data_IF_053094810532
#
_entry.id   IF_053094810532
#
_cell.length_a   1.000
_cell.length_b   1.000
_cell.length_c   1.000
_cell.angle_alpha   90.00
_cell.angle_beta   90.00
_cell.angle_gamma   90.00
#
_symmetry.space_group_name_H-M   'P 1'
#
loop_
_entity.id
_entity.type
_entity.pdbx_description
1 polymer ?
#
# COMPACT_ATOMS: atom_id res chain seq x y z
N UNK A 1 13.47 11.95 19.74
CA UNK A 1 14.01 10.90 19.55
C UNK A 1 14.92 9.87 19.91
N UNK A 2 14.72 9.64 21.35
CA UNK A 2 15.10 8.74 22.02
C UNK A 2 14.83 7.18 21.85
N UNK A 3 14.05 6.50 21.36
CA UNK A 3 13.90 5.37 20.78
C UNK A 3 14.18 4.94 19.45
N UNK A 4 13.44 5.95 18.29
CA UNK A 4 13.97 5.52 17.07
C UNK A 4 15.59 5.94 16.59
N UNK A 5 16.58 5.42 16.79
CA UNK A 5 17.82 5.75 16.36
C UNK A 5 18.00 6.52 14.99
N UNK A 6 18.11 7.83 15.37
CA UNK A 6 18.10 9.26 14.66
C UNK A 6 18.65 8.68 13.57
N UNK A 7 19.99 8.02 13.17
CA UNK A 7 20.76 7.98 11.69
C UNK A 7 20.20 6.89 11.06
N UNK A 8 19.19 6.27 11.57
CA UNK A 8 18.55 4.90 10.52
C UNK A 8 17.26 5.24 10.18
N UNK A 9 16.65 6.13 10.52
CA UNK A 9 15.09 6.86 9.62
C UNK A 9 15.26 6.57 8.30
N UNK A 10 14.15 5.82 7.85
CA UNK A 10 14.03 5.25 6.38
C UNK A 10 12.99 6.46 5.80
N UNK A 11 13.71 7.72 4.96
CA UNK A 11 13.00 9.12 4.81
C UNK A 11 13.29 8.83 2.62
N UNK A 12 11.12 8.11 2.60
CA UNK A 12 11.09 7.92 1.10
C UNK A 12 10.55 8.04 0.25
N UNK A 13 9.71 7.30 -0.28
CA UNK A 13 8.97 7.52 -1.29
C UNK A 13 8.51 6.21 -1.77
N UNK A 14 6.95 5.97 -1.23
CA UNK A 14 6.30 4.74 -2.60
C UNK A 14 5.43 4.95 -3.44
N UNK A 15 5.76 3.94 -4.62
CA UNK A 15 5.03 4.02 -5.88
C UNK A 15 4.49 2.35 -6.02
N UNK A 16 3.47 2.11 -7.52
CA UNK A 16 3.34 0.78 -7.58
C UNK A 16 3.82 0.85 -8.72
N UNK A 17 4.38 -0.73 -9.64
CA UNK A 17 4.47 -1.00 -10.71
C UNK A 17 3.61 -1.13 -11.88
N UNK A 18 2.55 -1.00 -11.70
CA UNK A 18 1.33 -0.33 -12.57
C UNK A 18 1.23 0.96 -12.90
N UNK A 19 1.37 1.73 -11.41
CA UNK A 19 1.59 3.36 -12.29
C UNK A 19 2.45 4.03 -12.12
N UNK A 20 3.39 3.25 -12.32
CA UNK A 20 5.13 3.76 -13.04
C UNK A 20 5.38 3.13 -14.01
N UNK A 21 5.53 1.81 -14.24
CA UNK A 21 6.33 1.14 -14.91
C UNK A 21 6.23 1.46 -16.46
N UNK A 22 5.14 1.57 -17.07
CA UNK A 22 4.29 0.81 -18.35
C UNK A 22 5.21 -0.30 -18.79
N UNK A 23 5.46 -0.51 -19.88
CA UNK A 23 6.20 -1.51 -20.87
C UNK A 23 5.70 -3.06 -20.67
N UNK A 24 3.66 -2.70 -20.89
CA UNK A 24 3.15 -3.52 -20.26
C UNK A 24 3.41 -4.87 -21.13
N UNK A 25 3.93 -4.82 -21.99
CA UNK A 25 3.98 -6.03 -23.19
C UNK A 25 5.71 -6.27 -23.35
N UNK A 26 6.29 -6.14 -22.21
CA UNK A 26 7.87 -5.85 -23.09
C UNK A 26 8.81 -6.79 -21.95
N UNK A 27 9.68 -7.53 -22.53
CA UNK A 27 10.57 -8.37 -21.74
C UNK A 27 9.55 -9.50 -21.23
N UNK A 28 8.86 -10.03 -22.31
CA UNK A 28 8.22 -11.58 -21.85
C UNK A 28 6.87 -10.74 -20.84
N UNK A 29 6.70 -9.95 -19.93
CA UNK A 29 5.32 -9.73 -19.41
C UNK A 29 4.09 -10.33 -19.38
N UNK A 30 3.67 -10.97 -19.07
CA UNK A 30 2.07 -11.20 -19.32
C UNK A 30 1.09 -10.21 -18.92
N UNK A 31 -0.03 -10.53 -19.65
CA UNK A 31 -1.21 -10.15 -18.74
C UNK A 31 -1.45 -10.06 -17.61
N UNK A 32 -1.97 -8.56 -16.40
CA UNK A 32 -2.16 -8.67 -15.62
C UNK A 32 -3.26 -8.34 -15.83
N UNK A 33 -4.58 -8.56 -14.62
CA UNK A 33 -5.71 -8.06 -14.35
C UNK A 33 -5.69 -6.66 -14.11
N UNK A 34 -4.57 -5.57 -13.76
CA UNK A 34 -4.77 -4.28 -14.21
C UNK A 34 -4.82 -3.73 -15.89
N UNK A 35 -3.76 -4.60 -16.21
CA UNK A 35 -3.89 -4.60 -17.78
C UNK A 35 -5.11 -4.50 -18.34
N UNK A 36 -6.74 -5.63 -18.23
CA UNK A 36 -7.43 -6.00 -18.47
C UNK A 36 -9.00 -5.23 -17.84
N UNK A 37 -8.34 -3.93 -17.01
CA UNK A 37 -9.73 -3.15 -16.23
C UNK A 37 -10.02 -2.52 -17.37
N UNK A 38 -11.10 -2.52 -17.30
CA UNK A 38 -11.99 -1.33 -18.17
C UNK A 38 -11.51 0.01 -17.98
N UNK A 39 -11.10 0.64 -18.90
CA UNK A 39 -10.75 2.47 -19.27
C UNK A 39 -12.05 3.20 -19.27
N UNK A 40 -12.24 3.76 -17.98
CA UNK A 40 -13.15 4.89 -17.57
C UNK A 40 -13.08 5.97 -18.99
N UNK A 41 -14.24 6.50 -19.54
CA UNK A 41 -14.17 8.08 -20.13
C UNK A 41 -12.98 9.11 -19.33
N UNK A 42 -11.86 9.31 -20.13
CA UNK A 42 -11.71 10.71 -19.71
C UNK A 42 -10.52 10.23 -18.54
N UNK A 43 -10.18 9.05 -18.24
CA UNK A 43 -8.86 8.50 -17.59
C UNK A 43 -7.64 7.82 -18.36
N UNK A 44 -6.58 7.41 -18.04
CA UNK A 44 -5.81 7.08 -18.85
C UNK A 44 -5.70 5.31 -18.86
N UNK A 45 -4.99 4.19 -19.79
CA UNK A 45 -4.61 2.87 -19.27
C UNK A 45 -3.55 2.95 -18.58
N UNK A 46 -3.02 1.55 -18.26
CA UNK A 46 -1.30 1.86 -17.61
C UNK A 46 0.03 1.34 -18.42
N UNK A 47 -0.54 1.19 -19.97
CA UNK A 47 0.09 0.89 -20.27
C UNK A 47 2.04 1.54 -20.74
N UNK A 48 2.02 2.78 -20.91
CA UNK A 48 2.65 3.28 -20.98
C UNK A 48 3.28 3.98 -19.06
N UNK A 49 2.42 4.09 -18.08
CA UNK A 49 2.57 4.96 -17.37
C UNK A 49 3.42 5.98 -17.16
N UNK A 50 3.94 6.42 -16.10
CA UNK A 50 5.22 7.37 -16.85
C UNK A 50 6.81 6.61 -16.90
N UNK A 51 6.78 5.78 -17.67
CA UNK A 51 7.29 5.25 -18.27
C UNK A 51 9.07 4.54 -17.51
N UNK A 52 8.94 4.29 -15.87
CA UNK A 52 9.84 4.17 -15.06
C UNK A 52 10.62 3.14 -15.51
N UNK A 53 10.17 1.84 -16.52
CA UNK A 53 10.68 0.76 -17.37
C UNK A 53 11.66 0.73 -17.64
N UNK A 54 11.79 1.94 -18.63
CA UNK A 54 12.98 2.76 -19.33
C UNK A 54 13.90 3.56 -18.83
N UNK A 55 13.26 4.16 -17.84
CA UNK A 55 13.77 5.54 -17.42
C UNK A 55 14.40 5.60 -15.69
N UNK A 56 14.04 4.43 -15.32
CA UNK A 56 14.67 4.16 -13.26
C UNK A 56 15.74 4.82 -13.27
N UNK A 57 16.77 4.67 -14.09
CA UNK A 57 18.00 5.47 -13.87
C UNK A 57 17.96 6.66 -13.43
N UNK A 58 17.02 7.82 -14.52
CA UNK A 58 16.64 8.91 -14.50
C UNK A 58 15.69 9.48 -12.86
N UNK A 59 14.75 8.42 -12.71
CA UNK A 59 14.07 8.44 -11.99
C UNK A 59 14.86 8.37 -10.29
N UNK A 60 15.58 7.49 -10.71
CA UNK A 60 16.59 7.23 -8.78
C UNK A 60 17.69 8.28 -8.72
N UNK A 61 18.20 8.77 -9.84
CA UNK A 61 18.96 9.92 -10.00
C UNK A 61 18.07 11.10 -8.58
N UNK A 62 17.04 11.50 -9.67
CA UNK A 62 15.89 12.49 -9.24
C UNK A 62 16.22 11.95 -7.74
N UNK A 63 15.54 11.03 -7.32
CA UNK A 63 15.33 10.46 -5.81
C UNK A 63 16.43 10.63 -5.12
N UNK A 64 17.53 10.14 -5.76
CA UNK A 64 18.96 10.66 -4.65
C UNK A 64 18.93 11.97 -4.87
N UNK A 65 19.15 12.87 -5.20
CA UNK A 65 19.21 14.39 -5.77
C UNK A 65 18.13 14.85 -4.44
N UNK A 66 16.65 14.24 -4.56
CA UNK A 66 15.63 14.39 -3.27
C UNK A 66 16.12 14.43 -2.21
N UNK A 67 16.83 13.33 -1.74
CA UNK A 67 17.56 12.55 -0.53
C UNK A 67 16.68 11.66 -0.13
N UNK A 68 16.17 11.26 -1.07
CA UNK A 68 15.72 9.27 -0.39
C UNK A 68 17.42 8.96 -0.20
N UNK A 69 16.51 7.59 0.74
CA UNK A 69 17.73 6.96 1.58
C UNK A 69 16.81 5.78 1.39
N UNK A 70 15.74 5.50 0.91
CA UNK A 70 14.65 4.46 0.64
C UNK A 70 13.26 4.70 -0.42
N UNK A 71 12.91 3.61 -1.08
CA UNK A 71 12.02 3.57 -1.83
C UNK A 71 11.52 2.91 -1.98
N UNK A 72 10.21 2.31 -1.85
CA UNK A 72 9.26 1.21 -2.03
C UNK A 72 8.22 1.06 -2.88
N UNK A 73 8.43 0.35 -3.99
CA UNK A 73 7.69 -0.32 -5.14
C UNK A 73 7.06 -1.81 -4.59
N UNK A 74 6.50 -2.30 -5.66
CA UNK A 74 6.01 -4.09 -5.67
C UNK A 74 6.80 -4.45 -7.04
N UNK A 75 7.45 -5.56 -6.99
CA UNK A 75 8.02 -6.82 -7.95
C UNK A 75 6.12 -6.71 -8.54
N UNK A 76 6.29 -6.30 -9.93
CA UNK A 76 5.04 -6.94 -10.98
C UNK A 76 4.81 -8.92 -11.03
N UNK A 77 4.10 -9.39 -10.54
CA UNK A 77 4.03 -10.80 -10.51
C UNK A 77 3.85 -11.26 -12.04
N UNK A 78 3.10 -10.67 -12.92
CA UNK A 78 2.97 -10.43 -14.25
C UNK A 78 4.24 -10.76 -15.15
N UNK A 79 5.14 -9.82 -14.26
CA UNK A 79 6.94 -9.73 -14.94
C UNK A 79 7.33 -11.00 -14.82
N UNK A 80 7.37 -11.42 -13.72
CA UNK A 80 8.29 -12.61 -13.10
C UNK A 80 7.70 -14.45 -13.49
N UNK A 81 6.53 -14.28 -13.71
CA UNK A 81 5.56 -15.45 -13.84
C UNK A 81 4.04 -14.50 -14.76
N UNK A 82 4.49 -14.77 -15.78
CA UNK A 82 3.54 -14.03 -17.29
C UNK A 82 2.66 -15.12 -17.34
N UNK A 83 2.15 -16.06 -16.99
CA UNK A 83 1.36 -17.16 -16.87
C UNK A 83 0.85 -17.79 -15.62
N UNK A 84 1.71 -17.21 -14.31
CA UNK A 84 0.98 -17.30 -13.00
C UNK A 84 1.92 -18.53 -12.58
N UNK A 85 2.52 -19.21 -13.57
CA UNK A 85 3.14 -20.14 -12.94
C UNK A 85 4.56 -20.79 -13.61
N UNK A 86 5.06 -20.40 -14.17
CA UNK A 86 6.49 -20.43 -15.08
C UNK A 86 7.45 -19.32 -15.28
N UNK A 87 9.17 -18.99 -14.61
CA UNK A 87 9.38 -17.84 -14.59
C UNK A 87 9.89 -17.18 -15.89
N UNK A 88 9.94 -15.72 -15.92
CA UNK A 88 10.73 -14.86 -17.00
C UNK A 88 12.00 -14.48 -16.41
N UNK A 89 12.98 -14.95 -16.83
CA UNK A 89 14.42 -14.53 -16.18
C UNK A 89 14.17 -13.04 -16.56
N UNK A 90 13.70 -12.27 -17.67
CA UNK A 90 13.81 -11.28 -18.50
C UNK A 90 13.21 -10.11 -17.67
N UNK A 91 12.58 -10.72 -16.66
CA UNK A 91 11.41 -10.10 -15.59
C UNK A 91 12.57 -9.90 -14.10
N UNK A 92 12.88 -10.95 -13.90
CA UNK A 92 13.70 -11.13 -13.11
C UNK A 92 15.52 -10.16 -13.00
N UNK A 93 15.85 -10.13 -14.25
CA UNK A 93 17.07 -9.13 -14.74
C UNK A 93 16.60 -7.26 -14.76
N UNK A 94 14.85 -7.31 -14.58
CA UNK A 94 14.25 -5.70 -14.71
C UNK A 94 14.65 -5.30 -13.22
N UNK A 95 14.48 -6.08 -12.42
CA UNK A 95 13.96 -5.93 -10.93
C UNK A 95 15.75 -6.07 -9.84
N UNK A 96 16.72 -6.80 -10.89
CA UNK A 96 17.88 -6.87 -10.30
C UNK A 96 18.44 -5.29 -11.04
N UNK A 97 18.25 -5.20 -12.23
CA UNK A 97 18.71 -3.78 -11.95
C UNK A 97 18.19 -2.35 -11.50
N UNK A 98 17.00 -2.42 -11.34
CA UNK A 98 16.78 -1.50 -10.59
C UNK A 98 16.86 -1.28 -8.99
N UNK A 99 17.05 -2.64 -8.26
CA UNK A 99 17.86 -2.81 -6.94
C UNK A 99 19.25 -2.21 -6.94
N UNK A 100 19.65 -2.86 -8.07
CA UNK A 100 21.40 -2.25 -7.98
C UNK A 100 21.48 -1.03 -7.77
N UNK A 101 20.85 -0.33 -8.78
CA UNK A 101 20.71 1.06 -9.33
C UNK A 101 20.29 1.84 -7.99
N UNK A 102 18.93 1.09 -7.31
CA UNK A 102 19.03 1.99 -6.11
C UNK A 102 20.25 1.86 -4.99
N UNK A 103 20.66 1.04 -5.02
CA UNK A 103 21.66 0.60 -3.79
C UNK A 103 22.67 1.33 -4.46
N UNK A 104 23.66 1.40 -5.57
CA UNK A 104 24.61 2.23 -6.16
C UNK A 104 24.12 3.87 -5.37
N UNK A 105 23.07 4.36 -5.29
CA UNK A 105 22.72 5.22 -4.92
C UNK A 105 22.59 5.67 -3.64
N UNK A 106 23.13 4.54 -2.75
CA UNK A 106 22.40 4.45 -0.98
C UNK A 106 20.64 4.59 -1.05
N UNK A 107 20.30 4.21 -1.61
CA UNK A 107 18.87 3.78 -1.38
C UNK A 107 18.47 2.70 -0.76
N UNK A 108 17.57 2.39 0.02
CA UNK A 108 17.07 1.28 0.71
C UNK A 108 16.05 0.62 -0.28
N UNK A 109 15.89 -0.83 -0.83
CA UNK A 109 14.85 -0.83 -1.33
C UNK A 109 14.10 -1.51 -0.62
N UNK A 110 12.37 -1.63 -0.90
CA UNK A 110 11.31 -1.99 0.08
C UNK A 110 10.92 -2.51 -0.52
N UNK A 111 10.50 -3.89 -0.79
CA UNK A 111 9.76 -4.54 -2.05
C UNK A 111 8.41 -4.78 -1.28
N UNK A 112 6.98 -4.54 -2.30
CA UNK A 112 6.01 -5.16 -1.92
C UNK A 112 6.07 -6.41 -2.73
N UNK A 113 5.65 -7.68 -2.52
CA UNK A 113 5.32 -8.74 -3.48
C UNK A 113 3.79 -8.46 -4.29
N UNK A 114 2.91 -8.12 -3.46
CA UNK A 114 1.37 -7.94 -4.49
C UNK A 114 1.11 -6.61 -3.98
N UNK A 115 0.31 -5.88 -5.36
CA UNK A 115 0.21 -4.94 -5.54
C UNK A 115 -0.80 -4.77 -6.55
N UNK A 116 -2.09 -5.53 -6.32
CA UNK A 116 -3.14 -5.77 -7.09
C UNK A 116 -2.95 -5.68 -8.77
N UNK A 117 -2.10 -6.90 -9.03
CA UNK A 117 -1.53 -6.89 -10.32
C UNK A 117 -1.04 -8.24 -10.93
N UNK A 118 -2.18 -8.77 -10.13
CA UNK A 118 -1.68 -10.66 -10.35
C UNK A 118 -1.73 -10.80 -12.10
N UNK A 119 -0.78 -11.86 -11.81
CA UNK A 119 -1.19 -12.83 -13.72
C UNK A 119 -2.86 -12.82 -13.89
N UNK A 120 -3.50 -11.79 -14.87
CA UNK A 120 -4.44 -12.48 -15.83
C UNK A 120 -4.87 -14.18 -15.48
N UNK A 121 -4.03 -14.95 -16.41
CA UNK A 121 -3.89 -16.11 -16.66
C UNK A 121 -4.61 -16.62 -14.61
N UNK A 122 -4.09 -16.45 -13.75
CA UNK A 122 -4.11 -16.99 -12.35
C UNK A 122 -5.81 -16.49 -12.10
N UNK A 123 -6.32 -15.39 -12.37
CA UNK A 123 -7.91 -15.12 -12.31
C UNK A 123 -8.77 -15.99 -13.38
N UNK A 124 -7.94 -16.15 -14.83
CA UNK A 124 -9.08 -16.80 -15.50
C UNK A 124 -8.96 -18.36 -15.26
N UNK A 125 -7.72 -19.19 -14.91
CA UNK A 125 -7.76 -20.39 -14.62
C UNK A 125 -8.26 -21.11 -13.18
N UNK A 126 -7.93 -20.21 -12.18
CA UNK A 126 -8.51 -20.64 -10.78
C UNK A 126 -9.08 -19.93 -9.89
N UNK A 127 -9.54 -18.16 -10.79
CA UNK A 127 -10.41 -17.61 -10.11
C UNK A 127 -10.00 -16.97 -8.60
N UNK A 128 -8.41 -16.31 -9.01
CA UNK A 128 -7.21 -15.52 -7.50
C UNK A 128 -7.21 -16.33 -6.73
N UNK A 129 -7.27 -15.17 -5.81
CA UNK A 129 -7.14 -16.21 -4.50
C UNK A 129 -8.08 -16.21 -3.40
N UNK A 130 -9.28 -16.46 -4.16
CA UNK A 130 -10.06 -17.35 -3.76
C UNK A 130 -9.82 -19.41 -3.72
N UNK A 131 -8.86 -19.33 -4.50
CA UNK A 131 -8.41 -20.63 -4.74
C UNK A 131 -7.20 -20.80 -3.79
N UNK A 132 -7.44 -22.00 -3.61
CA UNK A 132 -5.54 -22.41 -2.19
C UNK A 132 -4.80 -22.62 -3.49
N UNK A 133 -5.10 -23.07 -4.80
CA UNK A 133 -3.53 -23.52 -5.64
C UNK A 133 -2.83 -22.02 -6.04
N UNK A 134 -3.80 -21.02 -5.80
CA UNK A 134 -3.05 -19.87 -6.53
C UNK A 134 -2.23 -19.11 -5.04
N UNK A 135 -2.98 -19.14 -3.53
CA UNK A 135 -1.99 -19.48 -2.67
C UNK A 135 -0.47 -20.02 -2.88
N UNK A 136 -0.87 -21.02 -3.11
CA UNK A 136 0.78 -21.93 -2.97
C UNK A 136 1.52 -21.37 -4.34
N UNK A 137 0.69 -20.72 -5.77
CA UNK A 137 1.42 -19.80 -6.46
C UNK A 137 2.17 -18.83 -5.99
N UNK A 138 1.80 -17.82 -5.32
CA UNK A 138 1.82 -17.30 -4.76
C UNK A 138 3.14 -17.11 -3.96
N UNK A 139 3.47 -17.98 -2.95
CA UNK A 139 4.62 -18.94 -2.12
C UNK A 139 5.59 -18.95 -3.13
N UNK A 140 5.13 -19.66 -4.14
CA UNK A 140 6.29 -19.92 -5.11
C UNK A 140 7.13 -18.79 -5.73
N UNK A 141 6.33 -17.65 -6.24
CA UNK A 141 6.46 -16.46 -6.37
C UNK A 141 7.48 -15.59 -5.65
N UNK A 142 7.07 -15.75 -4.29
CA UNK A 142 7.54 -15.20 -3.49
C UNK A 142 9.29 -15.62 -2.82
N UNK A 143 9.35 -17.30 -3.02
CA UNK A 143 10.55 -17.82 -2.55
C UNK A 143 11.65 -17.62 -3.73
N UNK A 144 10.67 -17.10 -4.98
CA UNK A 144 11.75 -17.23 -6.42
C UNK A 144 12.00 -16.30 -6.11
N UNK A 145 11.39 -14.59 -5.91
CA UNK A 145 12.08 -13.62 -5.72
C UNK A 145 12.91 -13.59 -4.39
N UNK A 146 12.31 -13.56 -3.24
CA UNK A 146 13.39 -13.81 -2.14
C UNK A 146 14.98 -14.60 -2.41
N UNK A 147 15.07 -15.98 -3.05
CA UNK A 147 16.29 -16.24 -3.64
C UNK A 147 17.26 -15.75 -4.36
N UNK A 148 16.40 -14.62 -5.40
CA UNK A 148 17.21 -13.93 -6.36
C UNK A 148 17.44 -12.16 -5.66
N UNK A 149 16.51 -11.86 -4.73
CA UNK A 149 16.76 -10.27 -4.09
C UNK A 149 17.26 -10.20 -2.79
N UNK A 150 17.18 -11.81 -1.96
CA UNK A 150 16.96 -11.53 -0.32
C UNK A 150 18.62 -10.87 0.08
N UNK A 151 19.96 -11.48 -1.24
CA UNK A 151 21.45 -11.00 -0.36
C UNK A 151 20.76 -9.24 -0.24
N UNK A 152 20.27 -8.44 -1.05
CA UNK A 152 20.31 -7.22 -1.20
C UNK A 152 18.81 -6.15 -0.62
N UNK A 153 18.23 -7.06 -0.48
CA UNK A 153 17.00 -6.71 0.16
C UNK A 153 15.91 -7.36 1.56
N UNK A 154 16.51 -6.09 2.42
CA UNK A 154 15.97 -6.23 3.64
C UNK A 154 14.31 -5.83 4.10
N UNK A 155 14.01 -5.18 3.53
CA UNK A 155 12.23 -4.90 3.71
C UNK A 155 11.42 -5.13 3.41
N UNK A 156 10.41 -6.51 3.23
CA UNK A 156 9.63 -6.59 2.52
C UNK A 156 8.20 -6.83 3.27
N UNK A 157 7.15 -6.47 2.22
CA UNK A 157 5.73 -6.41 2.38
C UNK A 157 4.98 -7.14 1.54
N UNK A 158 4.09 -7.88 2.06
CA UNK A 158 3.77 -9.44 1.56
C UNK A 158 2.31 -8.87 0.37
N UNK A 159 1.72 -8.07 1.08
CA UNK A 159 0.74 -7.41 0.21
C UNK A 159 0.27 -5.73 0.58
N UNK A 160 0.12 -5.21 -0.28
CA UNK A 160 -0.28 -3.84 -0.30
C UNK A 160 -1.70 -3.90 0.64
N UNK A 161 -2.27 -3.03 1.65
CA UNK A 161 -3.65 -2.59 1.75
C UNK A 161 -4.15 -4.10 2.17
N UNK A 162 -4.08 -4.89 2.70
CA UNK A 162 -4.48 -6.35 2.55
C UNK A 162 -5.59 -6.20 3.04
N UNK A 163 -6.32 -5.30 3.94
CA UNK A 163 -7.76 -5.18 4.40
C UNK A 163 -8.78 -4.77 3.04
N UNK A 164 -8.21 -4.43 1.83
CA UNK A 164 -9.06 -3.66 0.70
C UNK A 164 -9.64 -5.53 0.48
N UNK A 165 -9.05 -6.47 0.58
CA UNK A 165 -9.86 -7.76 0.80
C UNK A 165 -11.55 -8.11 1.37
N UNK A 166 -11.56 -7.21 2.31
CA UNK A 166 -12.60 -6.92 3.13
C UNK A 166 -13.76 -6.12 2.06
N UNK A 167 -13.34 -5.24 1.02
CA UNK A 167 -14.16 -4.26 0.01
C UNK A 167 -14.14 -4.18 -1.20
N UNK A 168 -13.35 -4.73 -1.81
CA UNK A 168 -12.75 -4.68 -3.04
C UNK A 168 -12.01 -6.25 -3.62
N UNK A 169 -12.34 -7.14 -3.47
CA UNK A 169 -12.33 -8.26 -3.93
C UNK A 169 -11.68 -8.69 -5.38
N UNK A 170 -12.33 -8.03 -6.06
CA UNK A 170 -11.68 -8.14 -7.67
C UNK A 170 -10.06 -7.35 -7.42
N UNK A 171 -9.95 -7.08 -6.99
CA UNK A 171 -8.32 -6.42 -6.51
C UNK A 171 -7.50 -7.55 -6.53
N UNK A 172 -7.75 -8.98 -6.05
CA UNK A 172 -7.12 -9.88 -5.68
C UNK A 172 -7.88 -11.18 -6.89
N UNK A 173 -8.18 -10.59 -7.59
CA UNK A 173 -8.31 -11.42 -9.53
C UNK A 173 -9.30 -12.63 -9.17
N UNK A 174 -10.27 -11.70 -8.09
CA UNK A 174 -11.95 -13.11 -7.69
C UNK A 174 -12.86 -12.58 -8.29
N UNK A 175 -13.96 -13.49 -8.48
CA UNK A 175 -15.59 -12.95 -8.77
C UNK A 175 -16.25 -14.23 -8.30
N UNK A 176 -17.51 -13.48 -7.61
CA UNK A 176 -17.92 -14.14 -6.72
C UNK A 176 -18.44 -15.75 -7.56
N UNK A 177 -18.35 -16.90 -7.00
CA UNK A 177 -18.83 -18.22 -7.63
C UNK A 177 -20.47 -18.10 -7.50
N UNK A 178 -21.11 -18.99 -8.04
CA UNK A 178 -22.84 -18.82 -8.38
C UNK A 178 -23.15 -19.31 -7.44
N UNK A 179 -22.52 -20.65 -6.74
CA UNK A 179 -22.84 -21.35 -5.42
C UNK A 179 -22.46 -20.94 -4.32
N UNK A 180 -21.48 -19.83 -3.86
CA UNK A 180 -21.25 -19.14 -2.94
C UNK A 180 -22.10 -18.38 -2.68
N UNK A 181 -22.41 -18.00 -1.02
CA UNK A 181 -22.90 -16.62 -0.42
C UNK A 181 -21.67 -16.04 -0.74
N UNK A 182 -21.94 -14.20 -0.73
CA UNK A 182 -21.30 -13.32 -0.64
C UNK A 182 -20.46 -13.28 0.43
N UNK A 183 -21.22 -13.12 1.35
CA UNK A 183 -20.01 -13.18 2.70
C UNK A 183 -19.19 -14.35 3.09
N UNK A 184 -19.42 -15.43 3.00
CA UNK A 184 -18.70 -16.78 2.92
C UNK A 184 -17.72 -16.73 1.72
N UNK A 185 -17.78 -15.83 0.67
CA UNK A 185 -16.62 -15.75 -0.04
C UNK A 185 -15.93 -14.72 0.32
N UNK A 186 -16.37 -13.46 0.75
CA UNK A 186 -15.49 -12.12 1.53
C UNK A 186 -14.79 -13.23 2.72
N UNK A 187 -14.86 -13.77 3.61
CA UNK A 187 -14.47 -14.14 4.32
C UNK A 187 -12.83 -15.59 4.11
N UNK A 188 -13.52 -16.10 2.88
CA UNK A 188 -12.37 -17.18 2.61
C UNK A 188 -11.47 -16.32 1.95
N UNK A 189 -11.76 -15.44 0.96
CA UNK A 189 -10.75 -14.61 0.24
C UNK A 189 -9.73 -14.18 1.68
N UNK A 190 -10.47 -13.42 2.85
CA UNK A 190 -9.42 -13.07 3.99
C UNK A 190 -8.51 -14.10 4.03
N UNK A 191 -8.84 -15.10 4.78
CA UNK A 191 -8.06 -16.45 5.16
C UNK A 191 -7.38 -17.16 4.17
N UNK A 192 -7.63 -17.15 3.10
CA UNK A 192 -6.60 -17.18 1.83
C UNK A 192 -5.75 -16.46 1.65
N UNK A 193 -5.92 -15.05 1.76
CA UNK A 193 -4.68 -14.10 1.47
C UNK A 193 -3.81 -14.00 2.98
N UNK A 194 -4.13 -14.62 4.21
CA UNK A 194 -3.47 -14.26 5.88
C UNK A 194 -2.49 -15.35 5.72
N UNK A 195 -3.59 -16.89 4.88
CA UNK A 195 -2.50 -17.97 4.37
C UNK A 195 -1.25 -17.20 3.73
N UNK A 196 -1.47 -17.02 2.48
CA UNK A 196 -0.51 -16.40 1.79
C UNK A 196 0.54 -15.68 2.04
N UNK A 197 -0.19 -14.35 3.07
CA UNK A 197 0.97 -13.88 3.72
C UNK A 197 1.94 -15.18 4.65
N UNK A 198 1.30 -15.71 5.35
CA UNK A 198 1.68 -16.49 6.36
C UNK A 198 3.12 -17.54 5.84
N UNK A 199 2.82 -17.96 4.52
CA UNK A 199 3.53 -18.68 3.83
C UNK A 199 5.05 -17.85 3.41
N UNK A 200 4.22 -16.68 2.94
CA UNK A 200 5.78 -15.79 2.35
C UNK A 200 6.11 -15.19 3.58
N UNK A 201 5.94 -14.89 4.52
CA UNK A 201 6.31 -14.59 5.87
C UNK A 201 7.40 -15.53 6.52
N UNK A 202 7.21 -17.14 6.34
CA UNK A 202 7.90 -18.09 6.72
C UNK A 202 8.73 -18.40 5.63
N UNK A 203 8.69 -18.47 4.43
CA UNK A 203 9.46 -18.39 3.67
C UNK A 203 10.87 -17.16 3.38
N UNK A 204 10.38 -15.93 3.82
CA UNK A 204 11.34 -15.20 4.18
C UNK A 204 12.29 -15.33 5.15
N UNK A 205 11.93 -15.88 5.77
CA UNK A 205 12.61 -15.93 7.43
C UNK A 205 13.34 -17.28 7.25
N UNK A 206 13.08 -18.13 6.53
CA UNK A 206 13.89 -19.33 6.19
C UNK A 206 14.91 -19.12 4.84
N UNK A 207 15.13 -18.34 4.08
CA UNK A 207 16.10 -17.93 2.79
C UNK A 207 16.70 -16.74 3.56
N UNK A 208 16.22 -15.40 3.42
CA UNK A 208 16.63 -14.47 3.87
C UNK A 208 16.96 -14.00 5.07
N UNK A 209 18.02 -13.91 5.61
CA UNK A 209 19.05 -13.28 6.53
C UNK A 209 18.71 -12.06 7.05
N UNK A 210 18.47 -11.85 8.41
CA UNK A 210 17.99 -10.67 9.08
C UNK A 210 16.98 -9.69 8.13
N UNK A 211 16.13 -10.62 7.37
CA UNK A 211 14.95 -10.20 6.51
C UNK A 211 13.44 -9.46 7.40
N UNK A 212 12.95 -8.69 6.98
CA UNK A 212 11.76 -8.41 7.67
C UNK A 212 10.51 -7.96 6.72
N UNK A 213 9.59 -8.65 7.39
CA UNK A 213 8.10 -9.25 6.50
C UNK A 213 7.17 -7.66 7.39
N UNK A 214 6.54 -7.50 6.37
CA UNK A 214 5.54 -6.28 7.04
C UNK A 214 4.26 -6.74 6.63
N UNK A 215 3.44 -6.62 7.43
CA UNK A 215 2.05 -6.66 7.48
C UNK A 215 1.30 -5.09 7.36
N UNK A 216 0.26 -5.03 6.14
CA UNK A 216 0.21 -3.77 5.81
C UNK A 216 -1.21 -3.30 5.57
N UNK A 217 -1.92 -2.70 6.17
CA UNK A 217 -2.94 -1.87 6.15
C UNK A 217 -3.52 -0.51 5.44
N UNK A 218 -4.35 -0.34 5.00
CA UNK A 218 -4.58 1.13 4.49
C UNK A 218 -5.56 1.39 6.31
N UNK A 219 -5.06 2.49 6.34
CA UNK A 219 -5.24 2.65 7.95
C UNK A 219 -6.21 3.72 8.05
N UNK A 220 -7.86 3.75 8.47
CA UNK A 220 -8.77 4.77 8.13
C UNK A 220 -8.55 4.91 9.38
N UNK A 221 -8.13 6.54 10.08
CA UNK A 221 -9.06 6.49 11.74
C UNK A 221 -10.20 6.68 12.07
N UNK A 222 -10.83 6.35 12.46
CA UNK A 222 -12.35 6.56 12.60
C UNK A 222 -12.54 7.92 13.89
N UNK A 223 -13.61 8.24 13.79
CA UNK A 223 -14.32 8.84 14.91
C UNK A 223 -15.91 8.33 15.31
N UNK A 224 -15.96 8.34 16.57
CA UNK A 224 -18.25 8.29 16.80
C UNK A 224 -18.37 9.73 16.15
N UNK A 225 -19.46 9.83 15.23
CA UNK A 225 -19.90 10.65 15.10
C UNK A 225 -20.68 11.98 16.51
N UNK A 226 -20.81 11.47 17.71
CA UNK A 226 -21.46 11.65 19.02
C UNK A 226 -21.25 11.10 19.95
N UNK A 227 -21.08 11.31 20.94
CA UNK A 227 -20.99 10.37 22.10
C UNK A 227 -21.68 9.16 22.37
N UNK A 228 -23.19 9.06 21.41
CA UNK A 228 -23.60 8.37 21.50
C UNK A 228 -23.19 6.91 21.46
N UNK A 229 -23.46 5.84 22.84
CA UNK A 229 -22.53 4.39 22.52
C UNK A 229 -23.01 3.60 21.35
N UNK A 230 -24.23 3.93 20.79
CA UNK A 230 -24.17 3.53 19.12
C UNK A 230 -23.21 3.99 18.20
N UNK A 231 -23.06 5.20 18.20
CA UNK A 231 -21.94 5.21 16.96
C UNK A 231 -20.76 5.20 17.62
N UNK A 232 -20.44 4.55 19.09
CA UNK A 232 -19.04 4.31 19.25
C UNK A 232 -18.89 2.61 19.20
N UNK A 233 -20.23 2.20 19.11
CA UNK A 233 -20.01 0.75 19.10
C UNK A 233 -19.78 0.38 17.61
N UNK A 234 -20.82 1.32 16.76
CA UNK A 234 -20.43 0.77 15.20
C UNK A 234 -19.36 0.97 15.13
N UNK A 235 -18.43 2.06 14.94
CA UNK A 235 -17.25 2.53 15.30
C UNK A 235 -16.51 1.72 15.34
N UNK A 236 -16.38 0.99 16.41
CA UNK A 236 -15.54 -0.12 16.83
C UNK A 236 -15.60 -1.40 16.33
N UNK A 237 -16.63 -1.27 16.25
CA UNK A 237 -17.30 -2.85 15.11
C UNK A 237 -16.64 -2.65 13.94
N UNK A 238 -16.94 -1.03 12.88
CA UNK A 238 -16.36 -1.21 11.79
C UNK A 238 -14.54 -1.54 11.86
N UNK A 239 -14.09 -1.05 12.59
CA UNK A 239 -12.64 -0.46 13.29
C UNK A 239 -12.09 -2.42 13.07
N UNK A 240 -12.37 -2.95 14.20
CA UNK A 240 -12.75 -4.51 13.83
C UNK A 240 -12.16 -5.62 12.45
N UNK A 241 -13.34 -4.77 11.50
CA UNK A 241 -13.17 -5.21 10.40
C UNK A 241 -12.69 -5.16 9.60
N UNK A 242 -12.15 -3.31 9.41
CA UNK A 242 -11.74 -2.58 8.30
C UNK A 242 -9.95 -2.74 8.73
N UNK A 243 -9.74 -2.61 10.00
CA UNK A 243 -7.88 -2.83 10.01
C UNK A 243 -8.25 -3.79 11.88
N UNK A 244 -8.52 -3.56 12.71
CA UNK A 244 -8.14 -4.56 13.44
C UNK A 244 -7.81 -6.10 13.72
N UNK A 245 -8.66 -6.23 12.32
CA UNK A 245 -8.68 -8.27 12.40
C UNK A 245 -7.17 -8.29 11.64
N UNK A 246 -7.04 -7.46 10.61
CA UNK A 246 -5.17 -8.06 9.90
C UNK A 246 -4.26 -7.52 10.73
N UNK A 247 -4.63 -6.26 11.60
CA UNK A 247 -3.43 -5.79 12.59
C UNK A 247 -3.42 -7.12 13.91
N UNK A 248 -4.30 -7.95 14.59
CA UNK A 248 -4.51 -8.95 15.47
C UNK A 248 -3.87 -10.17 14.64
N UNK A 249 -3.67 -10.50 13.43
CA UNK A 249 -3.56 -11.34 13.11
C UNK A 249 -1.60 -11.63 12.75
N UNK A 250 -1.46 -10.14 11.72
CA UNK A 250 -0.02 -9.98 11.94
C UNK A 250 0.63 -9.44 13.09
N UNK A 251 -0.11 -8.94 13.95
CA UNK A 251 1.25 -8.96 15.31
C UNK A 251 0.57 -10.70 16.42
N UNK A 252 -0.26 -10.95 16.26
CA UNK A 252 -0.05 -12.12 17.20
C UNK A 252 -0.29 -13.44 16.44
N UNK A 253 0.08 -13.68 15.57
CA UNK A 253 -0.85 -15.35 14.46
C UNK A 253 -1.81 -15.70 14.73
N UNK A 254 -2.76 -15.12 14.93
CA UNK A 254 -4.08 -16.12 15.56
C UNK A 254 -5.36 -14.94 15.05
N UNK A 255 -6.41 -15.35 14.39
CA UNK A 255 -7.73 -15.12 14.48
C UNK A 255 -7.84 -14.36 16.00
N UNK A 256 -8.70 -12.83 16.09
CA UNK A 256 -8.94 -12.46 16.99
C UNK A 256 -10.33 -13.16 17.61
N UNK A 257 -11.06 -13.09 18.94
CA UNK A 257 -12.04 -14.26 19.05
C UNK A 257 -13.49 -13.35 18.77
N UNK A 258 -13.25 -12.19 18.18
CA UNK A 258 -14.33 -11.38 17.99
C UNK A 258 -14.48 -11.84 16.42
N UNK A 259 -13.95 -11.95 15.62
CA UNK A 259 -13.77 -12.67 14.21
C UNK A 259 -14.74 -13.64 14.18
N UNK A 260 -13.89 -14.39 14.90
CA UNK A 260 -14.66 -16.33 14.92
C UNK A 260 -15.98 -16.12 15.71
N UNK A 261 -16.48 -15.94 16.37
CA UNK A 261 -17.36 -15.37 17.18
C UNK A 261 -18.56 -15.07 15.99
N UNK A 262 -18.16 -13.94 15.22
CA UNK A 262 -18.57 -13.14 14.14
C UNK A 262 -19.20 -14.31 13.01
N UNK A 263 -18.07 -14.97 12.80
CA UNK A 263 -18.22 -15.97 12.01
C UNK A 263 -19.15 -17.05 12.38
N UNK A 264 -19.34 -17.55 13.26
CA UNK A 264 -20.41 -18.44 13.58
C UNK A 264 -21.94 -18.06 13.78
N UNK A 265 -22.19 -16.64 14.72
CA UNK A 265 -23.09 -16.15 15.28
C UNK A 265 -23.90 -15.56 13.22
N UNK A 266 -23.00 -15.62 12.45
CA UNK A 266 -23.53 -15.49 10.74
C UNK A 266 -23.67 -16.55 9.71
N UNK A 267 -23.08 -17.99 11.11
CA UNK A 267 -23.03 -19.56 10.18
C UNK A 267 -22.68 -19.17 8.93
N UNK A 268 -21.59 -18.40 8.75
CA UNK A 268 -20.17 -18.64 7.77
C UNK A 268 -19.46 -19.68 8.05
N UNK A 269 -19.29 -20.70 7.12
CA UNK A 269 -18.25 -21.86 7.16
C UNK A 269 -17.20 -21.18 5.84
N UNK A 270 -16.11 -21.17 6.44
CA UNK A 270 -14.93 -21.29 5.99
C UNK A 270 -13.90 -22.90 6.08
N UNK A 271 -13.40 -22.86 4.87
CA UNK A 271 -12.67 -24.27 4.26
C UNK A 271 -11.21 -23.76 4.88
N UNK A 272 -11.03 -24.50 6.10
CA UNK A 272 -9.72 -24.64 7.01
C UNK A 272 -8.81 -25.34 6.56
N UNK A 273 -7.48 -25.55 5.69
CA UNK A 273 -7.09 -26.21 6.03
C UNK A 273 -6.48 -27.07 6.55
N UNK A 274 -5.79 -28.11 6.58
CA UNK A 274 -5.07 -29.31 7.67
C UNK A 274 -3.69 -28.17 8.29
N UNK A 275 -3.64 -27.73 8.91
CA UNK A 275 -2.31 -26.72 9.31
C UNK A 275 -2.43 -25.48 9.51
N UNK A 276 -3.72 -24.73 8.79
CA UNK A 276 -4.05 -23.19 8.78
C UNK A 276 -3.79 -22.43 9.95
N UNK A 277 -4.31 -23.05 11.03
CA UNK A 277 -4.31 -22.24 12.34
C UNK A 277 -2.77 -22.03 12.72
N UNK A 278 -1.75 -23.31 12.54
CA UNK A 278 -0.48 -23.10 13.15
C UNK A 278 0.41 -22.74 12.01
N UNK A 279 0.54 -22.46 10.98
CA UNK A 279 0.58 -21.70 9.76
C UNK A 279 0.65 -19.90 10.04
N UNK A 280 -0.74 -19.24 10.47
CA UNK A 280 -0.77 -18.32 11.06
C UNK A 280 -0.01 -17.64 11.97
N UNK A 281 0.72 -18.80 12.70
CA UNK A 281 1.73 -18.59 13.78
C UNK A 281 2.96 -17.54 13.16
N UNK A 282 3.22 -18.12 12.19
CA UNK A 282 4.54 -17.86 10.80
C UNK A 282 4.28 -16.42 10.40
N UNK A 283 3.29 -16.31 10.05
CA UNK A 283 2.60 -14.79 9.47
C UNK A 283 2.79 -13.51 10.42
N UNK A 284 3.25 -13.98 11.52
CA UNK A 284 4.03 -12.78 12.12
C UNK A 284 5.05 -11.59 11.54
N UNK A 285 4.55 -10.38 11.74
CA UNK A 285 5.18 -9.76 11.10
C UNK A 285 6.15 -9.07 11.97
N UNK A 286 7.35 -8.87 11.44
CA UNK A 286 8.34 -8.25 12.10
C UNK A 286 8.12 -6.41 12.11
N UNK A 287 7.19 -5.83 11.68
CA UNK A 287 6.66 -4.81 11.87
C UNK A 287 5.47 -4.09 10.63
N UNK A 288 4.36 -3.15 11.50
CA UNK A 288 2.91 -3.01 10.65
C UNK A 288 3.20 -1.55 10.23
N UNK A 289 2.74 -2.44 9.12
CA UNK A 289 2.47 -0.91 7.60
C UNK A 289 1.82 -0.49 7.85
N UNK A 290 1.59 0.99 7.24
CA UNK A 290 0.18 1.70 7.38
C UNK A 290 0.55 2.52 6.13
N UNK A 291 -0.30 2.87 5.53
CA UNK A 291 -1.48 3.42 4.90
C UNK A 291 -1.90 4.74 5.56
N UNK A 292 -1.59 5.97 4.92
CA UNK A 292 -2.80 7.08 5.68
C UNK A 292 -2.62 7.95 4.55
N UNK A 293 -4.08 8.17 4.62
CA UNK A 293 -5.03 9.61 3.95
C UNK A 293 -5.65 10.45 4.18
N UNK A 294 -6.84 9.53 5.29
CA UNK A 294 -7.75 10.25 5.30
C UNK A 294 -8.25 9.90 6.99
N UNK A 295 -9.50 10.44 7.40
CA UNK A 295 -10.20 9.96 8.42
C UNK A 295 -11.83 9.99 8.12
N UNK A 296 -12.43 8.95 8.91
CA UNK A 296 -13.53 8.36 8.52
C UNK A 296 -14.92 8.84 10.01
N UNK A 297 -15.56 9.27 10.05
CA UNK A 297 -16.66 9.43 11.52
C UNK A 297 -18.01 8.44 10.84
N UNK A 298 -18.37 7.85 11.62
CA UNK A 298 -19.08 6.95 12.03
C UNK A 298 -20.32 7.34 12.70
N UNK A 299 -21.73 7.38 12.22
CA UNK A 299 -23.03 7.32 12.18
C UNK A 299 -23.77 6.52 12.50
N UNK A 300 -24.25 5.85 13.56
CA UNK A 300 -25.40 4.89 13.98
C UNK A 300 -27.08 5.23 13.31
N UNK A 301 -27.15 6.53 13.46
CA UNK A 301 -28.30 6.69 12.84
C UNK A 301 -28.96 7.18 11.14
N UNK A 302 -27.40 7.27 10.56
CA UNK A 302 -27.24 7.01 8.75
C UNK A 302 -27.02 5.53 8.74
N UNK A 303 -28.07 4.88 7.33
CA UNK A 303 -27.45 3.94 7.10
C UNK A 303 -27.11 3.50 5.64
N UNK A 304 -27.60 5.00 5.30
CA UNK A 304 -27.42 4.74 3.58
C UNK A 304 -26.84 6.24 2.61
N UNK A 305 -25.84 6.52 3.65
CA UNK A 305 -25.26 7.47 2.73
C UNK A 305 -24.63 7.44 1.31
N UNK A 306 -24.58 8.26 0.36
CA UNK A 306 -23.78 7.75 -0.98
C UNK A 306 -21.77 7.63 -0.26
N UNK A 307 -21.33 6.15 0.03
CA UNK A 307 -20.00 5.83 0.79
C UNK A 307 -19.16 6.72 -0.38
N UNK A 308 -17.66 6.84 0.04
CA UNK A 308 -16.39 7.03 -0.95
C UNK A 308 -16.10 5.58 -1.46
N UNK A 309 -16.65 4.18 -0.77
CA UNK A 309 -16.33 3.48 -0.98
C UNK A 309 -17.26 1.97 -0.58
N UNK A 310 -17.73 1.54 -0.95
CA UNK A 310 -18.82 -0.20 -0.86
C UNK A 310 -18.51 -0.64 0.54
N UNK A 311 -19.57 -0.60 1.43
CA UNK A 311 -19.56 -1.00 2.77
C UNK A 311 -19.37 0.18 3.88
N UNK A 312 -18.98 1.25 3.37
CA UNK A 312 -19.14 2.34 4.20
C UNK A 312 -20.48 3.35 4.62
N UNK A 313 -21.20 2.94 4.58
CA UNK A 313 -22.42 3.68 3.73
C UNK A 313 -23.03 4.58 5.73
N UNK A 314 -22.29 4.09 6.32
CA UNK A 314 -22.64 4.37 7.91
C UNK A 314 -21.59 5.70 8.17
N UNK A 315 -20.74 6.47 6.88
CA UNK A 315 -19.74 7.14 6.91
C UNK A 315 -19.98 8.57 6.98
N UNK A 316 -20.39 9.49 7.36
CA UNK A 316 -20.57 10.91 7.11
C UNK A 316 -19.20 11.65 7.12
N UNK A 317 -19.80 13.51 6.84
CA UNK A 317 -18.64 14.28 6.84
C UNK A 317 -18.68 14.80 8.18
N UNK A 318 -17.01 14.55 8.51
CA UNK A 318 -16.76 15.84 9.56
C UNK A 318 -17.10 17.38 9.56
N UNK A 319 -17.65 17.54 10.35
CA UNK A 319 -17.92 19.01 9.75
C UNK A 319 -16.37 20.00 10.44
N UNK A 320 -15.58 19.21 11.23
CA UNK A 320 -14.23 19.69 11.57
C UNK A 320 -13.14 19.70 10.84
N UNK A 321 -13.10 18.73 9.90
CA UNK A 321 -12.30 18.81 8.87
C UNK A 321 -12.24 19.32 7.55
N UNK A 322 -11.42 19.74 6.88
CA UNK A 322 -11.31 19.82 5.41
C UNK A 322 -11.30 18.35 4.31
N UNK A 323 -11.47 19.02 3.30
CA UNK A 323 -11.48 17.76 2.37
C UNK A 323 -10.10 18.21 1.36
N UNK A 324 -10.03 17.57 0.56
CA UNK A 324 -9.26 17.50 -0.65
C UNK A 324 -10.63 17.18 -2.20
N UNK A 325 -9.95 18.04 -2.91
CA UNK A 325 -11.11 18.19 -4.13
C UNK A 325 -11.64 16.84 -4.59
N UNK A 326 -11.06 15.48 -3.98
CA UNK A 326 -11.90 14.19 -4.21
C UNK A 326 -12.62 13.84 -2.53
N UNK A 327 -12.27 14.82 -1.65
CA UNK A 327 -13.59 14.14 -1.15
C UNK A 327 -13.10 13.64 0.22
N UNK A 328 -11.53 13.34 0.07
CA UNK A 328 -10.84 12.86 1.31
C UNK A 328 -10.23 13.89 2.56
N UNK A 329 -10.67 13.65 3.60
CA UNK A 329 -10.52 14.69 4.70
C UNK A 329 -9.02 14.97 4.70
N UNK A 330 -8.64 15.68 5.31
CA UNK A 330 -7.00 16.28 5.64
C UNK A 330 -7.09 16.20 7.44
N UNK A 331 -6.59 15.15 7.73
CA UNK A 331 -6.77 15.00 9.17
C UNK A 331 -5.27 14.56 9.74
N UNK A 332 -4.31 15.06 9.77
CA UNK A 332 -2.91 15.35 10.66
C UNK A 332 -2.68 14.41 12.36
N UNK A 333 -3.81 15.14 12.83
CA UNK A 333 -4.33 14.81 14.29
C UNK A 333 -4.75 13.30 14.01
N UNK A 334 -5.44 12.67 13.07
CA UNK A 334 -5.96 11.49 13.46
C UNK A 334 -4.98 10.61 12.90
N UNK A 335 -3.96 11.15 11.81
CA UNK A 335 -2.19 10.38 11.63
C UNK A 335 -1.77 10.17 12.93
N UNK A 336 -1.51 10.88 14.21
CA UNK A 336 -1.19 10.00 15.11
C UNK A 336 -1.80 9.51 16.10
N UNK A 337 -3.09 9.93 15.94
CA UNK A 337 -3.80 8.78 16.87
C UNK A 337 -3.67 7.14 15.94
N UNK A 338 -3.82 7.68 14.27
CA UNK A 338 -3.88 5.81 14.26
C UNK A 338 -2.46 5.61 14.24
N UNK A 339 -1.03 5.97 14.40
CA UNK A 339 -0.52 5.76 15.03
C UNK A 339 -0.11 4.76 16.53
N UNK A 340 -0.51 6.40 17.57
CA UNK A 340 -0.51 5.77 19.04
C UNK A 340 -1.69 4.75 19.27
N UNK A 341 -2.76 4.04 18.34
CA UNK A 341 -3.37 2.98 18.64
C UNK A 341 -3.14 1.86 18.11
N UNK A 342 -2.20 1.64 16.79
CA UNK A 342 -1.56 0.61 16.71
C UNK A 342 -0.14 0.51 17.20
N UNK A 343 0.49 1.19 17.63
CA UNK A 343 1.65 0.97 18.52
C UNK A 343 1.27 0.23 19.77
N UNK A 344 0.38 0.89 20.39
CA UNK A 344 -0.04 0.72 21.87
C UNK A 344 -1.08 -0.57 22.32
N UNK A 345 -1.51 -0.88 21.06
CA UNK A 345 -2.09 -2.07 21.07
C UNK A 345 -0.93 -3.32 20.92
N UNK A 346 0.00 -3.49 20.05
CA UNK A 346 0.67 -4.40 20.00
C UNK A 346 2.22 -4.08 19.92
N UNK A 347 2.48 -3.16 20.71
CA UNK A 347 4.11 -2.47 20.69
C UNK A 347 4.86 -3.21 19.70
N UNK A 348 4.71 -3.17 18.38
CA UNK A 348 5.51 -3.98 16.89
C UNK A 348 5.83 -2.58 16.36
N UNK A 349 6.99 -2.09 15.88
CA UNK A 349 7.47 -0.80 15.68
C UNK A 349 6.41 -0.86 13.88
N UNK A 350 6.19 0.46 13.70
CA UNK A 350 5.66 0.92 12.45
C UNK A 350 6.23 1.29 11.44
N UNK A 351 5.85 1.17 10.12
CA UNK A 351 6.70 1.80 9.28
C UNK A 351 5.04 2.43 8.23
N UNK A 352 5.35 3.67 7.79
CA UNK A 352 4.30 4.30 7.35
C UNK A 352 4.72 4.35 5.44
N UNK A 353 4.02 3.66 4.90
CA UNK A 353 4.63 2.78 3.67
C UNK A 353 4.04 3.49 2.58
N UNK A 354 2.67 4.61 2.83
CA UNK A 354 2.29 5.72 2.18
C UNK A 354 1.39 6.82 3.42
N UNK A 355 2.08 7.99 3.06
CA UNK A 355 0.85 8.90 3.07
C UNK A 355 1.23 10.22 1.89
N UNK A 356 0.07 10.58 1.77
CA UNK A 356 0.50 12.25 0.56
C UNK A 356 -0.90 12.60 -0.07
N UNK A 357 -1.05 13.72 -1.01
CA UNK A 357 -2.11 14.27 -1.32
C UNK A 357 -2.19 14.14 -2.74
N UNK A 358 -3.45 14.17 -3.51
CA UNK A 358 -3.32 14.17 -5.03
C UNK A 358 -3.86 15.28 -5.13
N UNK A 359 -3.18 16.34 -5.87
CA UNK A 359 -3.93 17.87 -6.54
C UNK A 359 -3.76 17.71 -7.89
N UNK A 360 -4.73 18.76 -8.67
CA UNK A 360 -4.43 19.03 -10.06
C UNK A 360 -3.35 20.13 -9.92
N UNK A 361 -2.23 19.92 -11.07
CA UNK A 361 -1.79 20.35 -10.94
C UNK A 361 -0.93 20.77 -12.82
N UNK A 362 -0.06 22.08 -13.02
CA UNK A 362 0.31 22.21 -14.38
C UNK A 362 1.81 23.07 -14.10
N UNK A 363 2.41 22.70 -15.02
CA UNK A 363 3.34 23.82 -14.89
C UNK A 363 3.34 24.86 -15.03
N UNK A 364 3.86 26.05 -14.31
CA UNK A 364 4.23 27.05 -14.78
C UNK A 364 5.56 27.99 -15.98
N UNK A 365 5.97 29.32 -16.40
CA UNK A 365 6.57 29.29 -17.51
C UNK A 365 7.84 29.14 -16.40
N UNK A 366 8.19 28.63 -15.78
CA UNK A 366 9.46 28.50 -15.09
C UNK A 366 9.51 26.75 -15.07
N UNK A 367 8.57 25.83 -15.96
CA UNK A 367 8.72 24.50 -15.82
C UNK A 367 8.88 23.74 -14.26
N UNK A 368 7.75 24.41 -13.12
CA UNK A 368 7.82 23.71 -11.73
C UNK A 368 6.03 24.31 -11.53
N UNK A 369 6.38 23.63 -10.10
CA UNK A 369 4.50 23.47 -9.57
C UNK A 369 5.04 24.54 -8.37
N UNK A 370 4.39 25.40 -8.01
CA UNK A 370 4.29 25.62 -6.50
C UNK A 370 3.28 25.31 -6.02
N UNK A 371 3.58 24.23 -5.22
CA UNK A 371 2.88 23.41 -4.35
C UNK A 371 2.52 23.15 -2.97
N UNK A 372 2.56 24.70 -2.69
CA UNK A 372 2.84 24.92 -0.66
C UNK A 372 1.96 24.31 -0.44
N UNK A 373 0.39 24.01 -0.91
CA UNK A 373 -0.19 22.83 -0.49
C UNK A 373 -0.16 21.45 -0.22
N UNK A 374 0.75 21.09 -0.68
CA UNK A 374 1.04 19.91 -0.80
C UNK A 374 2.49 19.88 0.54
N UNK A 375 3.71 20.81 0.58
CA UNK A 375 3.99 21.05 1.55
C UNK A 375 3.34 21.18 2.96
N UNK A 376 2.72 21.92 2.91
CA UNK A 376 1.44 21.94 3.76
C UNK A 376 1.06 20.36 4.66
N UNK A 377 0.50 20.16 3.46
CA UNK A 377 -0.27 18.51 4.04
C UNK A 377 0.90 17.65 4.67
N UNK A 378 2.14 17.74 3.56
CA UNK A 378 3.13 16.42 4.63
C UNK A 378 3.88 17.23 5.94
N UNK A 379 3.99 18.66 5.81
CA UNK A 379 4.56 19.43 7.17
C UNK A 379 3.64 19.04 7.94
N UNK A 380 2.26 18.90 8.14
CA UNK A 380 1.17 18.56 9.42
C UNK A 380 1.43 17.07 9.95
N UNK A 381 1.46 16.43 8.94
CA UNK A 381 1.50 15.16 8.80
C UNK A 381 2.62 14.94 9.90
N UNK A 382 4.19 15.26 9.39
CA UNK A 382 5.10 15.07 9.97
C UNK A 382 5.31 15.25 11.02
N UNK A 383 4.72 16.57 11.36
CA UNK A 383 4.86 17.44 12.91
C UNK A 383 4.03 16.13 13.51
N UNK A 384 3.09 15.97 13.40
CA UNK A 384 2.19 14.66 14.00
C UNK A 384 2.97 13.84 14.05
N UNK A 385 3.25 13.02 13.55
CA UNK A 385 4.36 11.83 13.76
C UNK A 385 5.75 12.01 14.64
N UNK A 386 5.85 12.92 14.40
CA UNK A 386 7.60 13.32 15.09
C UNK A 386 7.24 13.80 17.19
N UNK A 387 5.47 13.73 17.12
CA UNK A 387 5.15 14.32 18.18
C UNK A 387 4.77 12.40 18.41
N UNK A 388 4.31 11.74 18.14
CA UNK A 388 3.86 10.24 18.10
C UNK A 388 5.52 9.56 18.62
N UNK A 389 6.34 10.08 18.10
CA UNK A 389 7.75 9.54 18.12
C UNK A 389 8.07 10.03 19.58
N UNK A 390 7.90 11.10 20.02
CA UNK A 390 8.17 11.78 21.31
C UNK A 390 7.25 11.15 22.34
N UNK A 391 6.17 10.66 22.11
CA UNK A 391 5.26 10.03 22.91
C UNK A 391 5.71 8.64 22.95
N UNK A 392 6.54 8.70 22.54
CA UNK A 392 7.07 6.75 22.87
C UNK A 392 6.64 5.69 21.68
N UNK A 393 6.11 6.22 20.83
CA UNK A 393 5.81 5.44 19.02
C UNK A 393 6.93 4.95 18.35
N UNK A 394 7.18 3.73 18.21
CA UNK A 394 8.32 3.20 17.32
C UNK A 394 8.09 3.43 16.21
N UNK A 395 8.67 4.21 15.20
CA UNK A 395 8.26 4.48 13.52
C UNK A 395 10.04 4.13 13.09
N UNK A 396 9.84 3.22 11.82
CA UNK A 396 11.10 2.83 11.54
C UNK A 396 11.27 4.00 10.11
N UNK A 397 9.98 4.25 9.40
CA UNK A 397 9.99 5.69 8.43
C UNK A 397 8.72 6.25 8.11
N UNK A 398 9.40 6.74 7.07
CA UNK A 398 8.12 7.76 6.45
C UNK A 398 8.38 7.52 4.77
N UNK A 399 7.50 7.45 4.23
CA UNK A 399 7.26 7.03 2.74
C UNK A 399 6.33 7.75 1.97
N UNK A 400 6.77 8.92 1.44
CA UNK A 400 5.43 9.94 0.70
C UNK A 400 5.12 9.28 -0.56
N UNK A 401 4.13 9.25 -0.74
CA UNK A 401 2.74 8.78 -1.42
C UNK A 401 2.76 10.12 -3.15
N UNK A 402 3.32 9.81 -3.93
CA UNK A 402 4.53 9.44 -3.85
C UNK A 402 5.69 10.47 -4.04
N UNK A 403 6.84 10.01 -4.48
CA UNK A 403 7.97 10.67 -4.53
C UNK A 403 7.89 11.27 -6.24
N UNK A 404 7.50 10.91 -6.97
CA UNK A 404 7.00 11.27 -8.26
C UNK A 404 6.00 11.07 -8.83
N UNK A 405 5.45 11.97 -9.89
CA UNK A 405 3.88 12.03 -10.33
C UNK A 405 3.98 10.47 -10.83
N UNK A 406 2.57 9.88 -10.48
CA UNK A 406 2.06 8.47 -11.07
C UNK A 406 0.50 8.37 -11.53
N UNK A 407 0.16 7.84 -12.27
CA UNK A 407 -1.40 7.55 -12.81
C UNK A 407 -1.75 7.02 -11.33
N UNK A 408 -3.07 7.51 -11.03
CA UNK A 408 -3.86 6.93 -10.19
C UNK A 408 -4.30 5.75 -9.96
N UNK A 409 -4.81 5.20 -8.94
CA UNK A 409 -5.70 3.55 -9.08
C UNK A 409 -6.68 3.31 -10.21
N UNK A 410 -6.99 4.79 -10.60
CA UNK A 410 -8.13 4.83 -11.62
C UNK A 410 -7.58 5.59 -12.77
N UNK A 411 -6.29 5.81 -13.11
CA UNK A 411 -5.56 5.96 -14.41
C UNK A 411 -5.73 7.84 -14.37
N UNK A 412 -6.15 8.49 -13.31
CA UNK A 412 -6.03 10.24 -13.42
C UNK A 412 -4.37 10.39 -13.44
N UNK A 413 -4.07 10.88 -14.42
CA UNK A 413 -2.48 11.62 -14.39
C UNK A 413 -2.85 13.35 -13.52
N UNK A 414 -4.02 14.00 -14.06
CA UNK A 414 -4.64 15.14 -13.31
C UNK A 414 -4.15 14.88 -11.80
N UNK A 415 -4.42 13.56 -10.95
CA UNK A 415 -4.33 13.66 -9.57
C UNK A 415 -3.07 13.28 -9.07
N UNK A 416 -2.51 14.62 -9.51
CA UNK A 416 -1.00 14.71 -8.90
C UNK A 416 -0.40 14.42 -7.68
N UNK A 417 0.63 13.50 -7.25
CA UNK A 417 0.80 13.10 -5.98
C UNK A 417 2.41 13.58 -5.57
N UNK A 418 3.49 13.97 -6.96
CA UNK A 418 4.86 13.46 -6.71
C UNK A 418 5.63 14.94 -6.35
N UNK A 419 6.35 14.97 -5.63
CA UNK A 419 7.31 15.78 -5.64
C UNK A 419 8.35 16.15 -6.93
N UNK A 420 8.60 15.03 -7.59
CA UNK A 420 8.76 15.20 -9.16
C UNK A 420 7.62 15.34 -9.88
N UNK A 421 7.23 16.49 -10.79
CA UNK A 421 6.22 16.28 -11.98
C UNK A 421 6.39 15.75 -13.34
N UNK A 422 5.61 14.73 -13.79
CA UNK A 422 6.04 13.97 -15.19
C UNK A 422 5.07 14.91 -16.59
N UNK A 423 5.75 15.22 -17.24
CA UNK A 423 4.96 15.81 -18.03
C UNK A 423 4.14 14.85 -19.39
N UNK A 424 3.27 14.71 -18.75
CA UNK A 424 2.12 13.93 -19.74
C UNK A 424 0.93 14.23 -18.97
N UNK A 425 -0.57 13.96 -19.56
CA UNK A 425 -1.84 13.95 -19.37
C UNK A 425 -2.26 12.45 -18.97
N UNK A 426 -3.52 12.70 -19.16
CA UNK A 426 -4.55 11.03 -19.31
C UNK A 426 -4.37 10.86 -21.03
N UNK A 427 -4.65 11.45 -21.67
CA UNK A 427 -4.79 11.48 -23.50
C UNK A 427 -3.44 11.69 -24.03
N UNK A 428 -2.84 12.24 -23.54
CA UNK A 428 -1.18 12.81 -24.28
C UNK A 428 0.05 12.41 -23.06
N UNK A 429 0.85 11.65 -24.35
CA UNK A 429 1.93 11.09 -23.23
C UNK A 429 3.38 12.60 -23.17
N UNK A 430 3.06 13.12 -23.92
CA UNK A 430 3.98 14.67 -24.54
C UNK A 430 5.30 13.63 -24.41
N UNK A 431 6.28 14.26 -24.28
CA UNK A 431 7.71 13.98 -23.44
C UNK A 431 8.42 13.11 -22.55
N UNK A 432 7.08 13.04 -21.53
CA UNK A 432 7.81 12.31 -20.16
C UNK A 432 8.99 12.82 -19.29
N UNK A 433 8.87 13.95 -19.71
CA UNK A 433 10.19 15.06 -18.94
C UNK A 433 9.52 14.90 -17.13
N UNK A 434 11.00 14.78 -16.52
CA UNK A 434 10.77 15.15 -15.13
C UNK A 434 11.10 16.49 -14.26
N UNK A 435 10.30 17.30 -13.48
CA UNK A 435 10.22 18.54 -13.11
C UNK A 435 10.15 18.51 -11.69
N UNK A 436 11.06 19.46 -11.09
CA UNK A 436 11.58 19.11 -9.67
C UNK A 436 9.67 20.23 -9.73
N UNK A 437 9.19 19.66 -8.45
CA UNK A 437 8.34 21.01 -8.39
C UNK A 437 8.76 21.74 -6.83
N UNK A 438 8.44 22.98 -6.34
CA UNK A 438 8.52 23.50 -5.07
C UNK A 438 8.87 22.44 -4.27
N UNK A 439 7.41 21.75 -3.69
CA UNK A 439 7.90 20.70 -2.36
C UNK A 439 9.55 19.68 -2.43
N UNK A 440 9.91 19.91 -3.80
CA UNK A 440 10.94 18.58 -3.74
C UNK A 440 11.95 19.47 -3.17
N UNK A 441 12.78 20.61 -3.01
CA UNK A 441 13.42 21.42 -2.31
C UNK A 441 13.28 21.40 -1.11
N UNK A 442 11.78 21.40 -0.61
CA UNK A 442 11.23 21.40 0.91
C UNK A 442 11.58 20.10 1.68
N UNK A 443 11.13 18.79 0.69
CA UNK A 443 11.33 17.47 1.25
C UNK A 443 12.68 17.05 1.51
N UNK A 444 13.53 17.45 0.57
CA UNK A 444 14.95 17.75 0.83
C UNK A 444 15.51 18.20 2.27
N UNK A 445 14.99 19.23 2.28
CA UNK A 445 15.74 20.16 3.53
C UNK A 445 15.16 18.95 4.64
N UNK A 446 14.01 18.56 4.47
CA UNK A 446 13.68 18.03 5.50
C UNK A 446 13.89 16.58 6.17
N UNK A 447 14.35 16.37 4.70
CA UNK A 447 15.32 14.77 4.66
C UNK A 447 17.19 14.95 5.24
N UNK A 448 17.26 16.36 4.85
CA UNK A 448 18.54 16.41 5.35
C UNK A 448 18.77 17.01 6.92
N UNK A 449 17.85 17.68 7.43
CA UNK A 449 17.91 17.90 8.72
C UNK A 449 17.53 16.37 9.62
N UNK A 450 17.15 15.63 9.41
CA UNK A 450 16.57 14.51 9.93
C UNK A 450 14.65 14.86 10.26
N UNK A 451 13.92 15.80 9.74
CA UNK A 451 12.63 16.58 10.14
C UNK A 451 12.92 17.02 11.34
N UNK A 452 14.21 17.96 11.41
CA UNK A 452 14.25 19.11 12.14
C UNK A 452 13.98 20.43 11.72
N UNK A 453 14.23 20.70 10.48
CA UNK A 453 13.52 21.73 9.57
C UNK A 453 12.50 21.34 8.64
N UNK A 454 11.18 21.76 8.86
CA UNK A 454 10.09 21.32 8.27
C UNK A 454 9.39 23.14 7.72
#
# INVERSE_FOLDING_TARGET
MSKTNANQFLWGGAVTSFQIEGAWNEGGKGVSIVDNREIKPGVSDWNTAIDFYHRYKEDIELFKELGLNSFRTNIAWSRIFPDGENVNEDGLIFYDNVIDELLNNNIEPVLTLYHFDMPLALQEKYNGFISRKVVDLFEKFAITVFKRYGDRVKYWVSFNEMNTATLMTDLYGTKLPKDMDKKTFENQLIHNVLMAHSKATKALHDIVKDGKMGGMVNYMQLYPATCNPYDTFLMKKFKERIADLYLDVFARGEYPSYYLTDLKNRKISLDFEEGDLELLKYGKADYLGISYYFSGTVSSSIKNNKPLFPGMENLIENQYLKASEWGWTIDPIGFRLALKDVYERYNVPIFILENGIGVKEELNEDNTVEDDYRIDYVKKHIEQMKIAISEGVEIIGYLAWGPIDILSSQGEMSKRYGFIFVNRTENDLRDLKRYKKKSFNWFKQVIESNGERL
#
